data_IF_804730885369
#
_entry.id   IF_804730885369
#
_cell.length_a   1.000
_cell.length_b   1.000
_cell.length_c   1.000
_cell.angle_alpha   90.00
_cell.angle_beta   90.00
_cell.angle_gamma   90.00
#
_symmetry.space_group_name_H-M   'P 1'
#
loop_
_entity.id
_entity.type
_entity.pdbx_description
1 polymer ?
#
# COMPACT_ATOMS: atom_id res chain seq x y z
N UNK A 1 12.78 -2.20 -12.22
CA UNK A 1 12.10 -3.44 -10.99
C UNK A 1 10.52 -3.48 -11.46
N UNK A 2 9.78 -4.95 -11.70
CA UNK A 2 9.39 -5.39 -11.77
C UNK A 2 8.09 -5.68 -10.72
N UNK A 3 7.84 -4.55 -9.78
CA UNK A 3 6.61 -5.04 -8.95
C UNK A 3 5.33 -4.98 -9.37
N UNK A 4 4.03 -5.13 -9.06
CA UNK A 4 2.96 -5.93 -9.28
C UNK A 4 1.97 -4.88 -8.30
N UNK A 5 1.09 -4.22 -9.27
CA UNK A 5 0.43 -3.43 -8.76
C UNK A 5 -0.78 -3.47 -8.80
N UNK A 6 -2.09 -3.88 -7.60
CA UNK A 6 -3.71 -3.87 -7.63
C UNK A 6 -4.38 -2.91 -7.72
N UNK A 7 -4.71 -1.89 -8.45
CA UNK A 7 -5.65 -1.05 -8.50
C UNK A 7 -7.34 -1.10 -8.53
N UNK A 8 -8.24 -0.85 -7.59
CA UNK A 8 -9.22 -0.66 -7.67
C UNK A 8 -10.34 -0.51 -6.70
N UNK A 9 -11.43 -0.47 -6.48
CA UNK A 9 -12.51 0.58 -5.41
C UNK A 9 -12.27 -0.59 -4.07
N UNK A 10 -12.27 0.35 -3.05
CA UNK A 10 -11.99 -0.69 -2.02
C UNK A 10 -12.97 -1.97 -2.07
N UNK A 11 -12.66 -2.79 -1.15
CA UNK A 11 -13.56 -3.90 -0.97
C UNK A 11 -13.80 -4.76 -2.58
N UNK A 12 -13.38 -4.27 -3.62
CA UNK A 12 -12.65 -5.20 -4.56
C UNK A 12 -12.02 -6.81 -4.40
N UNK A 13 -11.74 -6.86 -3.83
CA UNK A 13 -10.94 -7.96 -3.46
C UNK A 13 -9.31 -8.26 -3.67
N UNK A 14 -8.84 -7.10 -3.61
CA UNK A 14 -7.38 -6.40 -4.08
C UNK A 14 -6.41 -7.43 -3.11
N UNK A 15 -6.37 -7.44 -1.75
CA UNK A 15 -5.95 -7.91 -0.78
C UNK A 15 -5.89 -9.21 -0.90
N UNK A 16 -7.05 -9.93 -1.01
CA UNK A 16 -6.94 -11.46 -1.29
C UNK A 16 -6.22 -12.26 -2.95
N UNK A 17 -6.35 -11.15 -4.13
CA UNK A 17 -6.38 -11.47 -4.89
C UNK A 17 -4.57 -11.52 -5.08
N UNK A 18 -4.08 -10.00 -4.17
CA UNK A 18 -2.75 -9.79 -3.98
C UNK A 18 -2.15 -10.58 -3.08
N UNK A 19 -2.47 -11.47 -2.13
CA UNK A 19 -2.05 -12.46 -1.25
C UNK A 19 -1.72 -13.80 -2.02
N UNK A 20 -2.44 -13.78 -3.26
CA UNK A 20 -2.65 -14.91 -4.11
C UNK A 20 -1.61 -15.19 -5.04
N UNK A 21 -1.22 -13.91 -5.93
CA UNK A 21 -0.58 -13.59 -6.87
C UNK A 21 0.76 -13.79 -5.88
N UNK A 22 0.92 -13.09 -4.89
CA UNK A 22 2.43 -13.01 -4.05
C UNK A 22 2.96 -14.29 -4.05
N UNK A 23 1.41 -15.39 -3.17
CA UNK A 23 2.37 -16.66 -3.17
C UNK A 23 2.67 -17.32 -4.34
N UNK A 24 1.90 -17.27 -5.61
CA UNK A 24 2.09 -17.64 -6.76
C UNK A 24 3.33 -17.52 -7.35
N UNK A 25 3.70 -16.01 -7.46
CA UNK A 25 4.74 -15.82 -8.07
C UNK A 25 6.41 -15.94 -6.84
N UNK A 26 5.78 -16.24 -5.80
CA UNK A 26 6.98 -16.12 -4.75
C UNK A 26 7.44 -14.99 -4.60
N UNK A 27 6.54 -14.03 -4.71
CA UNK A 27 6.98 -12.44 -4.19
C UNK A 27 6.43 -12.16 -2.87
N UNK A 28 6.66 -10.39 -2.53
CA UNK A 28 6.13 -10.39 -1.25
C UNK A 28 5.04 -9.95 -1.44
N UNK A 29 3.95 -9.28 -0.38
CA UNK A 29 2.53 -8.59 -0.62
C UNK A 29 2.61 -7.88 0.28
N UNK A 30 2.26 -6.82 -0.19
CA UNK A 30 2.16 -5.18 0.99
C UNK A 30 1.34 -4.50 0.49
N UNK A 31 0.58 -3.93 1.58
CA UNK A 31 -0.53 -3.33 1.56
C UNK A 31 -0.27 -1.97 1.82
N UNK A 32 -0.99 -0.94 0.95
CA UNK A 32 -0.27 0.47 0.96
C UNK A 32 -0.78 1.65 2.14
N UNK A 33 -2.06 0.76 2.39
CA UNK A 33 -2.67 1.72 3.43
C UNK A 33 -2.47 1.07 4.85
N UNK A 34 -1.76 -0.68 4.95
CA UNK A 34 -1.22 -1.03 5.91
C UNK A 34 0.03 -0.19 6.28
N UNK A 35 0.50 0.33 5.17
CA UNK A 35 1.89 1.01 5.65
C UNK A 35 1.81 2.18 5.93
N UNK A 36 1.02 3.05 4.98
CA UNK A 36 1.12 3.84 6.15
C UNK A 36 0.26 4.04 7.09
N UNK A 37 -0.30 3.32 7.94
CA UNK A 37 -1.66 3.39 9.36
C UNK A 37 0.14 3.21 10.28
N UNK A 38 1.46 2.14 9.88
CA UNK A 38 2.11 1.91 10.63
C UNK A 38 3.50 2.85 10.52
N UNK A 39 3.78 3.69 8.94
CA UNK A 39 4.45 4.47 9.24
C UNK A 39 3.84 6.02 9.99
N UNK A 40 2.53 6.27 9.94
CA UNK A 40 1.82 7.13 11.21
C UNK A 40 2.15 7.39 12.13
N UNK A 41 1.85 5.64 13.22
CA UNK A 41 1.88 5.47 14.25
C UNK A 41 0.05 6.07 14.43
N UNK A 42 -0.85 6.38 13.61
CA UNK A 42 -2.11 6.18 13.62
C UNK A 42 -3.03 5.66 12.77
N UNK A 43 -4.43 5.68 12.91
CA UNK A 43 -5.34 4.79 12.29
C UNK A 43 -5.60 6.19 10.80
N UNK A 44 -6.51 5.46 9.42
CA UNK A 44 -6.61 6.62 8.13
C UNK A 44 -8.12 7.03 8.86
N UNK A 45 -8.45 6.63 9.47
CA UNK A 45 -9.73 8.30 10.24
C UNK A 45 -9.29 9.32 10.63
N UNK A 46 -8.17 8.78 11.91
CA UNK A 46 -7.38 10.22 12.58
C UNK A 46 -6.57 10.57 11.97
N UNK A 47 -5.71 10.21 10.31
CA UNK A 47 -4.78 10.93 9.78
C UNK A 47 -5.72 11.88 8.78
N UNK A 48 -7.35 11.49 8.39
CA UNK A 48 -8.14 12.27 7.58
C UNK A 48 -8.50 13.52 8.73
N UNK A 49 -8.90 12.98 10.15
CA UNK A 49 -9.57 13.89 10.90
C UNK A 49 -8.25 14.90 11.17
N UNK A 50 -6.97 14.83 11.44
CA UNK A 50 -6.59 15.62 11.60
C UNK A 50 -5.64 16.56 10.16
N UNK A 51 -5.28 15.96 9.48
CA UNK A 51 -4.52 16.09 8.29
C UNK A 51 -5.49 16.46 6.71
N UNK A 52 -6.85 16.08 7.06
CA UNK A 52 -7.98 16.11 6.04
C UNK A 52 -6.99 14.90 5.01
N UNK A 53 -8.31 14.91 3.74
CA UNK A 53 -7.51 14.15 2.38
C UNK A 53 -6.28 14.98 1.90
N UNK A 54 -6.26 15.60 1.69
CA UNK A 54 -4.88 16.03 1.11
C UNK A 54 -4.05 15.77 2.02
N UNK A 55 -3.48 15.98 3.15
CA UNK A 55 -2.76 15.25 3.74
C UNK A 55 -2.44 13.65 3.56
N UNK A 56 -3.85 12.67 3.63
CA UNK A 56 -3.91 11.46 3.34
C UNK A 56 -2.82 11.00 2.06
N UNK A 57 -3.69 12.23 0.96
CA UNK A 57 -3.44 11.88 -0.28
C UNK A 57 -1.28 11.91 -0.27
N UNK A 58 -1.12 12.75 0.34
CA UNK A 58 0.64 12.94 0.56
C UNK A 58 1.22 11.82 1.23
N UNK A 59 0.64 10.95 1.78
CA UNK A 59 1.29 10.26 2.67
C UNK A 59 1.18 9.00 1.95
N UNK A 60 0.03 9.15 1.26
CA UNK A 60 -0.34 8.08 0.00
C UNK A 60 0.80 8.08 -1.23
N UNK A 61 1.04 9.39 -1.58
CA UNK A 61 2.24 9.69 -2.82
C UNK A 61 4.02 8.83 -2.12
N UNK A 62 3.83 9.36 -1.10
CA UNK A 62 5.33 9.41 -0.33
C UNK A 62 5.53 8.13 0.37
N UNK A 63 4.85 7.21 0.21
CA UNK A 63 4.75 5.74 0.62
C UNK A 63 4.73 4.64 -0.63
N UNK A 64 3.98 5.45 -1.70
CA UNK A 64 4.32 4.58 -3.09
C UNK A 64 5.71 4.76 -3.90
N UNK A 65 5.83 5.52 -3.61
CA UNK A 65 7.13 6.15 -3.88
C UNK A 65 8.33 5.46 -3.14
N UNK A 66 8.28 5.26 -1.96
CA UNK A 66 9.56 4.34 -1.21
C UNK A 66 9.33 3.51 -1.89
N UNK A 67 7.84 2.66 -2.06
CA UNK A 67 7.40 1.40 -2.52
C UNK A 67 8.53 1.41 -3.38
N UNK A 68 7.92 2.06 -4.69
CA UNK A 68 8.77 1.70 -6.31
C UNK A 68 10.08 1.80 -5.66
N UNK A 69 10.61 2.80 -5.03
CA UNK A 69 12.35 2.72 -4.88
C UNK A 69 13.03 1.61 -4.18
N UNK A 70 12.14 0.42 -3.49
CA UNK A 70 12.70 -0.48 -2.94
C UNK A 70 13.00 -1.62 -4.12
N UNK A 71 14.72 -2.07 -3.69
CA UNK A 71 16.13 -2.51 -3.83
C UNK A 71 15.32 -4.52 -3.79
N UNK A 72 14.60 -4.79 -2.97
CA UNK A 72 14.58 -6.11 -2.27
C UNK A 72 13.54 -7.01 -3.56
N UNK A 73 13.22 -8.12 -2.71
CA UNK A 73 12.57 -9.16 -3.04
C UNK A 73 11.42 -7.99 -3.78
N UNK A 74 10.86 -8.60 -5.51
CA UNK A 74 9.65 -7.80 -5.75
C UNK A 74 8.48 -8.25 -5.16
N UNK A 75 7.48 -7.13 -5.30
CA UNK A 75 6.25 -7.07 -4.29
C UNK A 75 4.73 -6.95 -5.48
N UNK A 76 3.94 -7.42 -4.73
CA UNK A 76 2.13 -7.56 -5.32
C UNK A 76 1.93 -6.73 -4.33
#
# INVERSE_FOLDING_TARGET
MNHLYLIGLPASGKTTLGRQLAAHYGRGFLDLDQRIVADAGQSIPEIFASEGEEGFRRREAAALAAVAAHQGRPLV
#
